data_IF_768861002500
#
_entry.id   IF_768861002500
#
_cell.length_a   1.000
_cell.length_b   1.000
_cell.length_c   1.000
_cell.angle_alpha   90.00
_cell.angle_beta   90.00
_cell.angle_gamma   90.00
#
_symmetry.space_group_name_H-M   'P 1'
#
loop_
_entity.id
_entity.type
_entity.pdbx_description
1 polymer ?
#
# COMPACT_ATOMS: atom_id res chain seq x y z
N UNK A 1 -13.91 10.11 4.41
CA UNK A 1 -12.50 10.85 5.10
C UNK A 1 -11.46 11.19 6.04
N UNK A 2 -10.31 10.45 5.93
CA UNK A 2 -9.90 10.43 7.56
C UNK A 2 -9.52 11.34 8.46
N UNK A 3 -9.67 11.40 9.38
CA UNK A 3 -9.64 12.86 10.21
C UNK A 3 -8.37 12.56 11.20
N UNK A 4 -7.37 13.52 11.68
CA UNK A 4 -6.69 13.83 12.43
C UNK A 4 -5.89 13.02 13.74
N UNK A 5 -7.56 12.57 14.12
CA UNK A 5 -7.29 11.90 15.67
C UNK A 5 -7.47 10.38 15.09
N UNK A 6 -7.54 9.62 14.00
CA UNK A 6 -7.86 8.54 13.35
C UNK A 6 -6.37 7.68 13.44
N UNK A 7 -5.04 8.93 13.67
CA UNK A 7 -3.59 8.71 13.64
C UNK A 7 -3.19 8.37 14.52
N UNK A 8 -3.40 9.09 15.81
CA UNK A 8 -3.14 8.77 17.06
C UNK A 8 -2.97 7.40 17.73
N UNK A 9 -3.39 6.68 17.23
CA UNK A 9 -3.29 5.15 17.32
C UNK A 9 -2.44 4.26 16.78
N UNK A 10 -1.33 5.11 15.89
CA UNK A 10 -0.05 4.27 15.20
C UNK A 10 0.82 3.95 16.37
N UNK A 11 1.25 2.97 16.14
CA UNK A 11 2.25 2.37 16.86
C UNK A 11 3.54 3.19 16.70
N UNK A 12 4.00 3.62 15.19
CA UNK A 12 4.97 5.21 15.33
C UNK A 12 4.65 6.16 14.98
N UNK A 13 3.97 7.00 16.20
CA UNK A 13 3.50 8.17 15.56
C UNK A 13 3.82 9.50 14.48
N UNK A 14 3.98 9.16 13.47
CA UNK A 14 4.41 10.02 12.47
C UNK A 14 3.44 10.93 12.14
N UNK A 15 2.59 10.87 12.29
CA UNK A 15 1.34 11.89 12.61
C UNK A 15 2.00 13.77 13.63
N UNK A 16 1.80 14.67 12.50
CA UNK A 16 2.63 15.84 12.79
C UNK A 16 3.86 15.74 13.74
N UNK A 17 4.71 14.86 14.04
CA UNK A 17 5.81 14.23 14.68
C UNK A 17 6.87 13.69 13.31
N UNK A 18 8.22 14.31 13.37
CA UNK A 18 9.07 14.19 12.61
C UNK A 18 9.87 12.81 12.60
N UNK A 19 9.71 11.64 12.03
CA UNK A 19 9.97 10.11 12.36
C UNK A 19 11.87 10.50 12.70
N UNK A 20 12.42 11.16 12.30
CA UNK A 20 13.78 11.21 13.67
C UNK A 20 13.23 11.38 15.28
N UNK A 21 12.52 12.16 15.45
CA UNK A 21 11.81 12.22 16.98
C UNK A 21 11.51 10.87 17.23
N UNK A 22 10.71 10.22 16.95
CA UNK A 22 10.39 8.81 17.55
C UNK A 22 11.43 7.48 17.64
N UNK A 23 11.64 7.35 18.68
CA UNK A 23 13.22 6.92 19.27
C UNK A 23 13.00 5.50 19.15
N UNK A 24 11.60 4.95 19.20
CA UNK A 24 11.23 3.32 18.75
C UNK A 24 11.63 2.65 17.32
N UNK A 25 11.70 4.20 16.63
CA UNK A 25 11.37 4.07 15.35
C UNK A 25 13.08 4.21 14.40
N UNK A 26 13.75 5.14 15.10
CA UNK A 26 14.77 5.00 15.07
C UNK A 26 15.33 3.78 15.60
N UNK A 27 15.58 3.11 16.60
CA UNK A 27 15.73 1.66 16.95
C UNK A 27 15.82 0.91 16.32
N UNK A 28 15.00 1.08 14.83
CA UNK A 28 15.04 -0.46 14.13
C UNK A 28 16.20 -0.36 12.94
N UNK A 29 17.13 -1.58 12.93
CA UNK A 29 17.71 -1.43 11.83
C UNK A 29 17.18 -1.20 10.32
N UNK A 30 18.60 -0.29 9.79
CA UNK A 30 17.39 0.23 8.19
C UNK A 30 17.00 1.71 8.10
N UNK A 31 16.14 1.87 9.30
CA UNK A 31 15.73 3.50 9.55
C UNK A 31 16.69 4.79 9.27
N UNK A 32 17.11 4.29 9.62
CA UNK A 32 18.54 5.82 9.72
C UNK A 32 19.10 6.00 8.17
N UNK A 33 19.10 5.32 7.61
CA UNK A 33 19.52 5.36 6.08
C UNK A 33 18.07 5.72 5.02
N UNK A 34 16.85 5.48 5.41
CA UNK A 34 15.42 6.30 5.06
C UNK A 34 15.38 7.68 5.69
N UNK A 35 15.06 8.47 3.95
CA UNK A 35 14.51 9.74 3.61
C UNK A 35 13.57 9.69 4.97
N UNK A 36 12.77 11.16 5.78
CA UNK A 36 11.83 11.14 6.66
C UNK A 36 10.53 11.09 5.59
N UNK A 37 10.23 11.38 4.53
CA UNK A 37 9.07 11.26 3.70
C UNK A 37 8.71 9.45 3.71
N UNK A 38 10.19 9.01 3.02
CA UNK A 38 9.90 8.05 2.87
C UNK A 38 9.55 6.82 3.93
N UNK A 39 10.10 7.02 5.43
CA UNK A 39 9.27 6.64 6.36
C UNK A 39 7.80 6.88 6.86
N UNK A 40 8.07 8.07 6.58
CA UNK A 40 6.45 8.40 7.28
C UNK A 40 5.77 7.94 6.51
N UNK A 41 5.81 7.84 4.93
CA UNK A 41 4.98 6.51 4.14
C UNK A 41 4.77 5.24 4.90
N UNK A 42 5.82 4.61 4.83
CA UNK A 42 6.06 3.41 5.43
C UNK A 42 4.84 3.02 6.61
N UNK A 43 5.17 3.79 8.03
CA UNK A 43 3.98 4.23 8.46
C UNK A 43 3.15 4.38 8.62
N UNK A 44 2.52 5.21 7.52
CA UNK A 44 0.88 5.28 7.29
C UNK A 44 0.60 4.16 6.59
N UNK A 45 1.47 3.87 5.53
CA UNK A 45 1.24 2.20 4.68
C UNK A 45 0.70 0.76 5.54
N UNK A 46 2.09 0.89 6.68
CA UNK A 46 2.25 -0.40 6.63
C UNK A 46 2.17 -0.89 8.34
N UNK A 47 2.01 0.99 9.30
CA UNK A 47 1.61 0.24 10.94
C UNK A 47 0.17 -0.68 11.00
N UNK A 48 -0.19 -1.83 11.84
CA UNK A 48 -0.93 -1.96 12.43
C UNK A 48 -2.04 -1.39 12.56
N UNK A 49 -2.15 0.16 13.06
CA UNK A 49 -2.90 0.88 13.66
C UNK A 49 -3.20 1.77 12.47
N UNK A 50 -2.67 1.61 11.40
CA UNK A 50 -2.87 2.52 10.64
C UNK A 50 -4.42 2.10 10.02
N UNK A 51 -5.27 3.90 10.01
CA UNK A 51 -6.76 3.90 9.67
C UNK A 51 -6.61 3.95 8.24
N UNK A 52 -5.36 3.64 7.58
CA UNK A 52 -5.89 2.68 6.15
C UNK A 52 -5.73 1.72 6.06
N UNK A 53 -5.85 0.60 6.59
CA UNK A 53 -6.40 -0.34 6.46
C UNK A 53 -7.75 -1.42 6.11
N UNK A 54 -8.73 -0.16 6.11
CA UNK A 54 -9.94 0.31 5.69
C UNK A 54 -10.27 0.34 4.09
N UNK A 55 -8.94 0.63 3.95
CA UNK A 55 -8.95 1.37 2.23
C UNK A 55 -8.32 -0.16 1.85
N UNK A 56 -9.54 -0.84 0.77
CA UNK A 56 -9.38 -2.00 0.25
C UNK A 56 -8.57 -2.11 -0.84
N UNK A 57 -8.25 -0.72 -1.69
CA UNK A 57 -7.64 -1.05 -2.78
C UNK A 57 -6.22 -0.64 -2.53
N UNK A 58 -5.31 -1.25 -3.30
CA UNK A 58 -4.11 -1.00 -2.28
C UNK A 58 -3.40 -0.02 -3.37
N UNK A 59 -3.57 0.46 -4.33
CA UNK A 59 -3.26 1.38 -5.25
C UNK A 59 -3.73 2.89 -4.79
N UNK A 60 -4.69 2.99 -4.50
CA UNK A 60 -5.37 4.41 -3.67
C UNK A 60 -4.84 4.07 -1.98
N UNK A 61 -4.63 3.57 -1.45
CA UNK A 61 -3.99 3.16 -0.05
C UNK A 61 -2.58 3.50 -0.23
N UNK A 62 -1.68 3.56 -1.21
CA UNK A 62 0.24 4.18 -1.08
C UNK A 62 -0.46 5.56 -1.63
N UNK A 63 -1.56 5.86 -2.26
CA UNK A 63 -1.47 7.08 -2.72
C UNK A 63 -2.09 7.76 -1.60
N UNK A 64 -2.64 7.99 -0.57
CA UNK A 64 -2.94 8.34 0.58
C UNK A 64 -1.79 8.13 1.68
N UNK A 65 -1.43 7.17 1.88
CA UNK A 65 -0.21 7.35 2.36
C UNK A 65 1.19 8.45 1.77
N UNK A 66 1.19 8.47 0.68
CA UNK A 66 1.76 9.21 -0.20
C UNK A 66 1.89 10.43 0.17
N UNK A 67 0.20 10.84 0.25
CA UNK A 67 -0.03 12.04 0.36
C UNK A 67 0.05 12.58 1.66
N UNK A 68 -0.19 11.75 2.88
CA UNK A 68 0.01 11.95 3.99
C UNK A 68 1.84 12.14 4.76
N UNK A 69 2.56 11.23 3.89
CA UNK A 69 3.95 11.72 4.02
C UNK A 69 4.39 12.66 3.48
N UNK A 70 3.51 13.71 2.63
CA UNK A 70 3.95 14.99 1.84
C UNK A 70 4.36 14.89 0.25
N UNK A 71 4.23 14.07 -0.18
CA UNK A 71 4.22 13.54 -1.70
C UNK A 71 3.43 14.31 -1.84
N UNK A 72 3.70 14.71 -3.71
CA UNK A 72 2.88 15.39 -4.27
C UNK A 72 2.78 14.16 -5.60
N UNK A 73 1.48 13.56 -5.53
CA UNK A 73 1.27 12.70 -6.24
C UNK A 73 1.07 13.03 -7.87
N UNK A 74 0.78 14.03 -8.29
CA UNK A 74 0.80 14.31 -9.73
C UNK A 74 2.21 14.76 -10.16
N UNK A 75 3.07 14.71 -9.19
CA UNK A 75 4.57 15.66 -9.86
C UNK A 75 5.90 15.01 -9.67
N UNK A 76 5.65 14.25 -8.22
CA UNK A 76 6.59 13.65 -8.13
C UNK A 76 6.21 11.86 -8.43
N UNK A 77 8.13 11.07 -9.19
CA UNK A 77 7.92 10.11 -9.26
C UNK A 77 7.92 8.82 -7.95
N UNK A 78 6.74 8.34 -7.71
CA UNK A 78 6.46 7.68 -6.77
C UNK A 78 6.89 5.84 -6.87
N UNK A 79 7.15 5.87 -8.00
CA UNK A 79 7.51 3.90 -8.82
C UNK A 79 8.22 3.37 -7.67
N UNK A 80 9.51 3.87 -7.08
CA UNK A 80 10.44 3.37 -6.76
C UNK A 80 9.49 2.80 -4.87
N UNK A 81 8.63 4.47 -4.51
CA UNK A 81 8.41 4.18 -3.37
C UNK A 81 7.32 3.30 -3.19
N UNK A 82 6.67 2.96 -4.12
CA UNK A 82 5.34 1.91 -4.18
C UNK A 82 5.58 0.93 -4.53
N UNK A 83 6.59 0.72 -5.21
CA UNK A 83 6.99 -1.00 -5.30
C UNK A 83 8.34 -1.39 -4.19
N UNK A 84 8.51 -0.53 -3.70
CA UNK A 84 9.89 -0.20 -2.34
C UNK A 84 10.89 -1.03 -3.18
N UNK A 85 11.19 -0.40 -4.51
CA UNK A 85 12.33 -0.66 -5.68
C UNK A 85 13.98 -0.65 -4.69
N UNK A 86 14.01 0.19 -3.93
CA UNK A 86 15.16 0.43 -2.71
C UNK A 86 15.32 -0.37 -1.64
N UNK A 87 16.21 -0.77 -1.28
CA UNK A 87 17.01 -1.76 -0.45
C UNK A 87 16.70 -1.00 0.32
N UNK A 88 17.28 0.08 1.29
CA UNK A 88 16.71 1.29 2.37
C UNK A 88 15.56 0.58 3.22
N UNK A 89 14.54 0.62 1.79
CA UNK A 89 13.39 0.66 2.42
C UNK A 89 12.32 -0.95 2.52
N UNK A 90 13.05 -1.52 2.05
CA UNK A 90 13.08 -2.79 2.32
C UNK A 90 13.68 -3.46 3.82
N UNK A 91 14.84 -3.00 4.43
CA UNK A 91 15.16 -3.32 4.88
C UNK A 91 14.24 -2.41 6.31
N UNK A 92 14.09 -1.01 6.56
CA UNK A 92 13.29 -0.45 7.08
C UNK A 92 11.52 -1.13 7.49
N UNK A 93 11.21 -1.86 6.40
CA UNK A 93 9.32 -2.18 6.23
C UNK A 93 10.00 -3.48 7.02
N UNK A 94 11.17 -4.25 6.59
CA UNK A 94 10.76 -5.72 7.58
C UNK A 94 11.35 -5.36 8.70
N UNK A 95 12.19 -4.11 9.45
CA UNK A 95 12.66 -4.41 10.88
C UNK A 95 11.04 -3.66 11.33
N UNK A 96 10.31 -3.01 10.62
CA UNK A 96 8.89 -2.27 11.21
C UNK A 96 8.32 -3.29 11.08
N UNK A 97 7.98 -4.26 10.53
CA UNK A 97 6.93 -5.45 11.02
C UNK A 97 7.26 -6.29 11.93
N UNK A 98 8.38 -6.69 11.78
CA UNK A 98 9.13 -7.29 13.05
C UNK A 98 8.88 -7.18 14.22
N UNK A 99 8.96 -5.73 14.84
CA UNK A 99 8.64 -4.52 15.89
C UNK A 99 6.91 -4.78 16.33
N UNK A 100 6.29 -4.92 15.16
CA UNK A 100 5.30 -5.58 15.43
C UNK A 100 4.49 -6.67 15.95
N UNK A 101 5.56 -7.58 16.22
CA UNK A 101 5.24 -8.64 16.88
C UNK A 101 4.15 -9.59 15.86
N UNK A 102 3.33 -9.12 14.79
CA UNK A 102 2.50 -10.03 14.45
C UNK A 102 2.75 -10.51 12.93
N UNK A 103 2.62 -12.28 13.20
CA UNK A 103 3.40 -12.80 11.73
C UNK A 103 2.55 -12.82 10.76
N UNK A 104 1.32 -12.75 11.37
CA UNK A 104 -0.02 -12.60 10.43
C UNK A 104 -0.32 -11.19 9.64
N UNK A 105 0.02 -10.56 10.60
CA UNK A 105 0.16 -9.25 10.03
C UNK A 105 1.06 -9.37 8.70
N UNK A 106 2.16 -9.65 9.04
CA UNK A 106 3.86 -9.58 8.30
C UNK A 106 3.37 -10.37 7.24
N UNK A 107 2.91 -11.60 7.04
CA UNK A 107 2.54 -12.17 5.64
C UNK A 107 1.23 -11.35 5.11
N UNK A 108 0.37 -10.72 6.10
CA UNK A 108 -0.48 -10.03 5.35
C UNK A 108 -0.10 -9.19 3.73
N UNK A 109 0.98 -7.95 4.59
CA UNK A 109 1.76 -7.07 4.50
C UNK A 109 2.82 -7.78 3.02
N UNK A 110 3.10 -8.91 3.11
CA UNK A 110 4.13 -9.20 1.78
C UNK A 110 3.31 -9.80 0.94
N UNK A 111 1.87 -10.34 1.25
CA UNK A 111 0.63 -10.61 0.33
C UNK A 111 0.24 -9.85 -1.24
N UNK A 112 0.20 -8.51 -0.19
CA UNK A 112 -0.21 -7.46 -0.47
C UNK A 112 1.00 -6.96 -1.39
N UNK A 113 2.11 -6.56 -0.96
CA UNK A 113 2.96 -6.10 -1.47
C UNK A 113 3.54 -7.44 -3.06
N UNK A 114 3.29 -8.56 -3.23
CA UNK A 114 3.23 -9.32 -3.87
C UNK A 114 2.29 -9.39 -5.08
N UNK A 115 1.02 -8.96 -4.87
CA UNK A 115 -0.29 -8.76 -5.48
C UNK A 115 -0.05 -7.95 -6.43
N UNK A 116 0.32 -6.54 -5.70
CA UNK A 116 0.38 -5.21 -6.16
C UNK A 116 1.92 -5.54 -7.66
N UNK A 117 2.86 -6.31 -7.26
CA UNK A 117 4.17 -6.41 -8.26
C UNK A 117 3.51 -7.28 -9.54
N UNK A 118 2.73 -8.28 -8.89
CA UNK A 118 2.40 -9.53 -10.08
C UNK A 118 1.30 -8.96 -10.70
N UNK A 119 0.03 -7.46 -10.44
CA UNK A 119 -0.53 -6.79 -10.87
C UNK A 119 -0.11 -5.83 -12.07
N UNK A 120 1.20 -5.46 -11.71
CA UNK A 120 1.86 -4.87 -12.65
C UNK A 120 2.90 -5.74 -13.38
N UNK A 121 2.53 -6.52 -13.48
CA UNK A 121 4.02 -7.40 -14.51
C UNK A 121 2.54 -7.83 -14.86
N UNK A 122 1.57 -8.55 -14.78
CA UNK A 122 0.44 -8.49 -15.63
C UNK A 122 0.14 -7.45 -16.70
N UNK A 123 -0.10 -6.34 -16.46
CA UNK A 123 -0.32 -5.46 -17.03
C UNK A 123 0.90 -4.55 -17.88
N UNK A 124 2.04 -4.65 -18.08
CA UNK A 124 3.02 -5.02 -18.73
C UNK A 124 2.33 -5.63 -20.25
N UNK A 125 3.10 -4.74 -21.33
CA UNK A 125 2.26 -4.87 -22.64
C UNK A 125 3.82 -5.99 -23.11
N UNK A 126 2.92 -7.30 -23.44
CA UNK A 126 3.76 -7.70 -24.59
C UNK A 126 4.79 -7.41 -25.23
N UNK A 127 6.40 -7.59 -25.21
CA UNK A 127 6.86 -7.11 -26.08
C UNK A 127 6.37 -7.50 -27.71
N UNK A 128 6.19 -6.29 -29.11
CA UNK A 128 6.04 -6.00 -30.14
C UNK A 128 6.71 -6.56 -30.74
N UNK A 129 6.78 -7.94 -30.95
CA UNK A 129 7.64 -9.07 -31.24
C UNK A 129 7.44 -8.97 -33.12
N UNK A 130 8.36 -7.84 -33.60
CA UNK A 130 8.24 -7.58 -35.18
C UNK A 130 8.71 -9.49 -35.73
N UNK A 131 8.07 -10.59 -35.56
CA UNK A 131 7.97 -11.25 -35.90
C UNK A 131 9.63 -12.23 -35.22
N UNK A 132 10.55 -12.26 -34.87
CA UNK A 132 11.27 -12.68 -34.61
C UNK A 132 11.88 -13.61 -33.65
N UNK A 133 10.76 -13.62 -32.34
CA UNK A 133 11.83 -14.09 -31.18
C UNK A 133 10.04 -14.89 -30.31
N UNK A 134 9.27 -15.60 -31.30
CA UNK A 134 8.21 -16.50 -30.83
C UNK A 134 8.49 -17.06 -29.38
N UNK A 135 9.53 -17.45 -29.42
CA UNK A 135 9.89 -18.11 -27.93
C UNK A 135 9.75 -17.42 -27.14
N UNK A 136 10.58 -15.98 -27.49
CA UNK A 136 10.31 -14.66 -25.82
C UNK A 136 8.98 -14.45 -25.18
N UNK A 137 7.71 -14.56 -27.07
CA UNK A 137 6.64 -14.28 -26.44
C UNK A 137 6.20 -15.45 -25.98
N UNK A 138 5.91 -16.67 -25.95
CA UNK A 138 5.78 -17.89 -25.88
C UNK A 138 6.05 -17.73 -24.46
N UNK A 139 7.56 -17.46 -24.07
CA UNK A 139 8.03 -17.38 -22.10
C UNK A 139 7.06 -16.44 -21.48
N UNK A 140 6.97 -15.25 -22.08
CA UNK A 140 6.63 -13.98 -21.76
C UNK A 140 4.64 -14.54 -20.99
N UNK A 141 4.33 -15.19 -22.13
CA UNK A 141 2.73 -15.61 -21.53
C UNK A 141 2.71 -16.67 -20.72
N UNK A 142 3.82 -17.69 -20.72
CA UNK A 142 3.88 -19.15 -19.98
C UNK A 142 4.10 -18.05 -18.00
N UNK A 143 5.18 -16.97 -18.36
CA UNK A 143 5.39 -16.51 -17.11
C UNK A 143 3.53 -15.76 -16.39
N UNK A 144 3.33 -14.57 -17.04
CA UNK A 144 1.96 -14.30 -17.03
C UNK A 144 0.66 -15.39 -16.73
N UNK A 145 0.89 -16.61 -17.33
CA UNK A 145 -0.35 -17.59 -16.96
C UNK A 145 -0.09 -17.96 -15.63
N UNK A 146 0.94 -18.50 -15.36
CA UNK A 146 1.91 -18.71 -13.73
C UNK A 146 1.43 -17.77 -12.98
N UNK A 147 1.71 -16.67 -13.20
CA UNK A 147 1.30 -15.15 -11.89
C UNK A 147 0.22 -15.48 -11.83
N UNK A 148 -0.94 -15.13 -13.22
CA UNK A 148 -2.33 -15.37 -12.92
C UNK A 148 -3.13 -16.07 -11.84
N UNK A 149 -2.43 -17.59 -12.04
CA UNK A 149 -2.48 -18.70 -11.02
C UNK A 149 -2.57 -18.51 -9.64
N UNK A 150 -1.58 -17.72 -9.63
CA UNK A 150 -0.77 -17.76 -8.12
C UNK A 150 -1.81 -16.11 -7.45
N UNK A 151 -2.31 -15.77 -8.51
CA UNK A 151 -3.10 -14.05 -7.80
C UNK A 151 -4.39 -14.71 -7.11
N UNK A 152 -5.09 -16.12 -7.51
CA UNK A 152 -6.14 -16.68 -6.86
C UNK A 152 -5.49 -16.78 -5.61
N UNK A 153 -4.37 -17.51 -5.02
CA UNK A 153 -4.36 -18.01 -3.71
C UNK A 153 -3.96 -16.71 -2.56
N UNK A 154 -3.12 -15.81 -3.49
CA UNK A 154 -2.82 -14.76 -2.56
C UNK A 154 -4.05 -14.13 -1.60
N UNK A 155 -4.88 -14.06 -3.13
CA UNK A 155 -6.58 -13.31 -2.29
C UNK A 155 -7.03 -13.69 -0.92
N UNK A 156 -7.21 -14.76 -0.91
CA UNK A 156 -7.47 -16.04 -0.45
C UNK A 156 -7.09 -15.93 0.95
N UNK A 157 -5.60 -16.12 0.86
CA UNK A 157 -4.83 -16.02 2.24
C UNK A 157 -4.58 -14.38 2.74
N UNK A 158 -4.85 -13.73 1.95
CA UNK A 158 -4.83 -12.37 2.22
C UNK A 158 -6.28 -11.78 3.11
N UNK A 159 -7.31 -12.31 2.45
CA UNK A 159 -8.70 -12.26 3.52
C UNK A 159 -8.72 -12.77 4.42
N UNK A 160 -7.96 -14.21 4.34
CA UNK A 160 -7.62 -15.30 5.51
C UNK A 160 -7.16 -14.47 7.08
N UNK A 161 -5.75 -13.75 6.87
CA UNK A 161 -5.42 -13.29 7.41
C UNK A 161 -5.54 -11.90 7.80
N UNK A 162 -6.46 -10.85 6.91
CA UNK A 162 -7.04 -9.55 7.36
C UNK A 162 -8.15 -10.09 8.49
N UNK A 163 -9.23 -11.37 8.04
CA UNK A 163 -9.84 -11.22 8.74
C UNK A 163 -10.06 -12.04 9.74
N UNK A 164 -8.62 -12.51 10.48
CA UNK A 164 -7.94 -13.25 11.73
C UNK A 164 -7.42 -11.84 12.32
N UNK A 165 -7.00 -10.72 11.78
CA UNK A 165 -6.43 -9.52 12.38
C UNK A 165 -7.23 -8.71 12.79
N UNK A 166 -8.06 -8.15 12.10
CA UNK A 166 -9.19 -7.29 12.12
C UNK A 166 -10.75 -7.40 11.97
N UNK A 167 -10.75 -9.06 12.60
CA UNK A 167 -12.22 -9.69 12.35
C UNK A 167 -13.31 -9.76 10.93
N UNK A 168 -13.84 -10.78 11.31
CA UNK A 168 -14.77 -11.16 10.29
C UNK A 168 -16.08 -10.02 9.87
N UNK A 169 -15.11 -8.63 9.14
CA UNK A 169 -16.29 -7.73 8.66
C UNK A 169 -14.91 -6.82 7.85
N UNK A 170 -14.77 -6.90 6.63
CA UNK A 170 -13.49 -6.45 6.05
C UNK A 170 -15.00 -5.84 4.72
N UNK A 171 -15.99 -6.01 4.53
CA UNK A 171 -16.83 -6.02 3.18
C UNK A 171 -17.87 -4.64 3.52
N UNK A 172 -17.39 -3.58 3.96
CA UNK A 172 -18.64 -2.94 3.71
C UNK A 172 -17.64 -0.97 3.81
N UNK A 173 -17.01 -0.80 2.98
CA UNK A 173 -16.73 0.32 2.47
C UNK A 173 -16.67 0.33 0.85
N UNK A 174 -18.06 0.47 0.44
CA UNK A 174 -18.23 0.72 -0.92
C UNK A 174 -17.83 2.47 -1.30
N UNK A 175 -16.75 2.63 -1.67
CA UNK A 175 -16.28 3.98 -2.12
C UNK A 175 -17.88 4.13 -3.26
N UNK A 176 -18.69 4.59 -2.71
CA UNK A 176 -19.67 5.38 -4.02
C UNK A 176 -19.03 6.04 -4.33
N UNK A 177 -18.72 6.45 -5.42
CA UNK A 177 -18.50 7.23 -6.24
C UNK A 177 -19.65 8.32 -6.61
N UNK A 178 -20.84 8.33 -5.79
CA UNK A 178 -22.30 8.92 -5.78
C UNK A 178 -21.86 10.36 -4.99
N UNK A 179 -20.66 10.61 -4.31
CA UNK A 179 -20.42 11.97 -3.83
C UNK A 179 -19.51 12.73 -4.68
N UNK A 180 -19.50 12.37 -6.21
CA UNK A 180 -19.23 13.40 -7.02
C UNK A 180 -20.07 14.07 -7.39
N UNK A 181 -20.43 15.34 -6.92
CA UNK A 181 -20.55 16.76 -7.37
C UNK A 181 -21.60 16.78 -8.76
N UNK A 182 -22.85 16.40 -7.78
CA UNK A 182 -24.03 16.49 -8.60
C UNK A 182 -24.64 18.39 -7.97
N UNK A 183 -24.97 18.96 -8.79
CA UNK A 183 -25.30 20.21 -8.51
C UNK A 183 -26.70 20.79 -7.57
N UNK A 184 -27.23 19.17 -7.53
CA UNK A 184 -27.98 19.20 -5.75
C UNK A 184 -27.93 18.88 -4.89
N UNK A 185 -26.69 18.37 -4.60
CA UNK A 185 -26.00 18.36 -3.34
C UNK A 185 -25.21 19.68 -2.66
N UNK A 186 -24.70 20.74 -3.78
CA UNK A 186 -24.20 22.06 -3.48
C UNK A 186 -25.48 23.01 -2.74
N UNK A 187 -26.67 22.45 -3.62
CA UNK A 187 -28.61 23.35 -3.13
C UNK A 187 -28.48 23.13 -1.74
N UNK A 188 -27.88 21.84 -1.08
CA UNK A 188 -28.31 21.54 -0.16
C UNK A 188 -27.33 22.10 1.05
N UNK A 189 -26.12 22.88 1.09
CA UNK A 189 -24.67 23.38 1.64
C UNK A 189 -24.77 24.79 1.77
N UNK A 190 -25.43 25.56 0.64
CA UNK A 190 -25.58 26.83 0.55
C UNK A 190 -27.13 27.43 1.69
N UNK A 191 -27.84 26.85 2.14
CA UNK A 191 -28.99 27.07 2.81
C UNK A 191 -28.54 26.76 4.51
N UNK A 192 -27.55 26.91 4.92
CA UNK A 192 -27.66 27.19 6.48
C UNK A 192 -26.81 28.09 6.73
#
# INVERSE_FOLDING_TARGET
MFQDDDFEKLTYPVHRVAPKQIARLQLLPGVSKVKERDLAYLVYMYDLNSPFWDVADVKTRKEFAASKAGYNIDKDDLDDLYSLGKKELQEALVSMLRDQKSMEFTAMVLLEQLFYEYTLRLTEPLADGDTKDQNALLKSLEVKGKLKDQIGQIIEQYKAYKSAIFGANPEQIVLTAADAYTPENIAKKSRR
#
